data_IF_211310323973
#
_entry.id   IF_211310323973
#
_cell.length_a   1.000
_cell.length_b   1.000
_cell.length_c   1.000
_cell.angle_alpha   90.00
_cell.angle_beta   90.00
_cell.angle_gamma   90.00
#
_symmetry.space_group_name_H-M   'P 1'
#
loop_
_entity.id
_entity.type
_entity.pdbx_description
1 polymer ?
#
# COMPACT_ATOMS: atom_id res chain seq x y z
N UNK A 1 0.69 1.29 73.64
CA UNK A 1 0.57 3.02 73.70
C UNK A 1 1.39 4.20 73.52
N UNK A 2 1.63 4.84 72.25
CA UNK A 2 2.71 5.65 71.60
C UNK A 2 4.36 5.15 71.46
N UNK A 3 4.27 4.95 70.12
CA UNK A 3 4.15 6.53 69.38
C UNK A 3 5.69 7.16 69.37
N UNK A 4 6.59 7.30 69.02
CA UNK A 4 7.05 8.17 67.83
C UNK A 4 8.33 8.10 67.46
N UNK A 5 8.95 8.06 66.46
CA UNK A 5 9.68 8.93 65.17
C UNK A 5 10.97 9.93 65.54
N UNK A 6 12.32 9.44 65.27
CA UNK A 6 12.72 9.95 63.40
C UNK A 6 14.19 10.06 63.38
N UNK A 7 14.34 9.89 62.47
CA UNK A 7 15.57 10.06 61.59
C UNK A 7 15.89 9.05 60.34
N UNK A 8 15.47 9.91 59.41
CA UNK A 8 16.33 9.71 57.61
C UNK A 8 17.44 9.04 57.80
N UNK A 9 17.39 8.21 56.59
CA UNK A 9 17.86 8.36 55.45
C UNK A 9 16.99 7.83 53.77
N UNK A 10 17.05 8.86 52.86
CA UNK A 10 16.92 8.68 51.46
C UNK A 10 17.49 7.31 50.89
N UNK A 11 16.42 6.36 50.19
CA UNK A 11 16.48 5.98 48.44
C UNK A 11 15.68 6.27 47.94
N UNK A 12 15.62 6.98 47.10
CA UNK A 12 14.63 6.53 45.96
C UNK A 12 15.04 5.53 45.32
N UNK A 13 14.31 4.17 44.84
CA UNK A 13 14.79 2.89 44.48
C UNK A 13 13.66 3.53 43.12
N UNK A 14 14.55 4.00 41.79
CA UNK A 14 14.04 4.32 40.56
C UNK A 14 13.72 2.53 40.69
N UNK A 15 12.23 2.27 39.82
CA UNK A 15 12.09 0.89 39.53
C UNK A 15 12.24 1.36 37.68
N UNK A 16 13.80 0.74 37.44
CA UNK A 16 13.87 0.77 36.05
C UNK A 16 13.12 -0.61 35.76
N UNK A 17 12.27 0.08 35.11
CA UNK A 17 11.59 -1.28 34.22
C UNK A 17 12.46 -1.61 33.04
N UNK A 18 12.57 -3.11 33.34
CA UNK A 18 13.45 -3.65 32.33
C UNK A 18 12.89 -4.16 31.26
N UNK A 19 12.82 -3.30 29.81
CA UNK A 19 11.64 -3.30 29.17
C UNK A 19 12.57 -4.79 28.74
N UNK A 20 11.86 -5.93 28.53
CA UNK A 20 12.18 -6.84 27.15
C UNK A 20 12.24 -6.56 26.00
N UNK A 21 13.15 -6.23 25.44
CA UNK A 21 13.93 -5.90 24.05
C UNK A 21 13.82 -8.04 23.54
N UNK A 22 12.41 -8.02 23.06
CA UNK A 22 12.50 -8.87 22.58
C UNK A 22 13.35 -8.93 21.33
N UNK A 23 14.37 -9.21 20.97
CA UNK A 23 15.47 -9.34 19.91
C UNK A 23 14.44 -9.78 18.69
N UNK A 24 14.30 -9.17 17.74
CA UNK A 24 13.73 -9.41 16.06
C UNK A 24 14.34 -10.49 15.70
N UNK A 25 13.20 -11.77 15.89
CA UNK A 25 13.78 -13.28 15.41
C UNK A 25 13.62 -12.49 13.32
N UNK A 26 14.93 -12.97 13.01
CA UNK A 26 15.29 -12.74 11.83
C UNK A 26 13.96 -13.32 10.80
N UNK A 27 13.85 -12.27 10.64
CA UNK A 27 12.56 -12.71 9.13
C UNK A 27 13.46 -13.15 8.10
N UNK A 28 13.10 -14.42 7.63
CA UNK A 28 14.31 -14.92 6.35
C UNK A 28 13.15 -13.48 5.25
N UNK A 29 14.34 -12.35 4.77
CA UNK A 29 13.65 -11.68 4.07
C UNK A 29 13.60 -12.29 2.56
N UNK A 30 12.32 -12.81 2.16
CA UNK A 30 12.08 -13.20 1.03
C UNK A 30 12.34 -12.03 0.46
N UNK A 31 13.01 -11.80 -0.25
CA UNK A 31 13.01 -10.59 -1.39
C UNK A 31 12.27 -11.38 -2.21
N UNK A 32 11.00 -10.65 -2.82
CA UNK A 32 10.24 -11.06 -4.07
C UNK A 32 10.87 -10.30 -5.04
N UNK A 33 11.00 -11.13 -6.02
CA UNK A 33 12.19 -10.82 -7.86
C UNK A 33 10.30 -10.23 -8.10
N UNK A 34 11.36 -8.99 -9.30
CA UNK A 34 10.54 -7.94 -10.25
C UNK A 34 9.06 -9.18 -11.12
N UNK A 35 9.72 -10.44 -11.22
CA UNK A 35 8.72 -11.57 -11.87
C UNK A 35 7.99 -11.85 -11.26
N UNK A 36 8.03 -12.58 -9.75
CA UNK A 36 7.39 -13.22 -8.69
C UNK A 36 5.75 -11.99 -8.48
N UNK A 37 6.36 -10.95 -8.18
CA UNK A 37 5.39 -9.61 -8.30
C UNK A 37 4.79 -9.44 -8.97
N UNK A 38 5.42 -9.33 -10.72
CA UNK A 38 4.78 -9.27 -11.39
C UNK A 38 3.17 -10.52 -12.14
N UNK A 39 3.70 -11.36 -11.62
CA UNK A 39 2.56 -12.70 -11.07
C UNK A 39 1.68 -12.54 -10.23
N UNK A 40 1.85 -12.14 -8.79
CA UNK A 40 0.99 -11.61 -8.09
C UNK A 40 -0.18 -10.42 -8.20
N UNK A 41 0.61 -9.43 -8.76
CA UNK A 41 -0.33 -8.15 -9.47
C UNK A 41 -0.76 -8.97 -10.84
N UNK A 42 -0.69 -9.63 -11.46
CA UNK A 42 -1.77 -10.42 -12.52
C UNK A 42 -2.64 -11.46 -11.53
N UNK A 43 -2.21 -12.44 -10.73
CA UNK A 43 -3.21 -12.92 -9.78
C UNK A 43 -4.48 -12.44 -9.09
N UNK A 44 -3.84 -11.04 -8.66
CA UNK A 44 -5.04 -9.94 -7.93
C UNK A 44 -5.72 -9.43 -8.68
N UNK A 45 -5.45 -9.22 -10.26
CA UNK A 45 -6.55 -8.36 -10.93
C UNK A 45 -7.06 -9.89 -11.69
N UNK A 46 -6.48 -11.11 -11.44
CA UNK A 46 -7.63 -11.90 -11.63
C UNK A 46 -8.90 -12.17 -10.74
N UNK A 47 -8.05 -12.20 -10.05
CA UNK A 47 -9.33 -12.51 -9.09
C UNK A 47 -10.26 -11.31 -8.62
N UNK A 48 -9.57 -10.44 -8.64
CA UNK A 48 -10.80 -8.97 -8.87
C UNK A 48 -11.56 -8.89 -9.83
N UNK A 49 -11.59 -9.35 -11.19
CA UNK A 49 -12.43 -9.46 -12.05
C UNK A 49 -13.45 -10.77 -11.48
N UNK A 50 -12.94 -11.74 -11.09
CA UNK A 50 -13.98 -12.80 -10.40
C UNK A 50 -14.59 -12.76 -9.61
N UNK A 51 -14.17 -11.74 -8.53
CA UNK A 51 -14.87 -11.02 -7.33
C UNK A 51 -16.34 -10.03 -7.78
N UNK A 52 -16.18 -9.29 -8.82
CA UNK A 52 -17.03 -8.57 -9.68
C UNK A 52 -17.81 -9.61 -10.31
N UNK A 53 -17.35 -10.54 -11.22
CA UNK A 53 -18.05 -11.25 -12.20
C UNK A 53 -19.31 -12.15 -10.73
N UNK A 54 -18.68 -12.30 -9.54
CA UNK A 54 -19.60 -13.03 -8.65
C UNK A 54 -20.45 -12.49 -7.76
N UNK A 55 -20.59 -11.04 -7.98
CA UNK A 55 -21.30 -9.93 -7.16
C UNK A 55 -21.92 -9.11 -8.20
N UNK A 56 -21.57 -8.65 -9.53
CA UNK A 56 -22.38 -7.93 -10.27
C UNK A 56 -23.33 -9.31 -11.37
N UNK A 57 -24.53 -8.72 -11.33
CA UNK A 57 -25.82 -10.08 -11.71
C UNK A 57 -25.97 -9.17 -12.71
N UNK A 58 -25.12 -9.49 -14.01
CA UNK A 58 -25.86 -9.07 -15.22
C UNK A 58 -26.64 -10.17 -16.27
N UNK A 59 -27.29 -9.51 -17.01
CA UNK A 59 -27.96 -11.13 -17.96
C UNK A 59 -26.82 -10.65 -19.04
N UNK A 60 -26.95 -11.97 -19.91
CA UNK A 60 -25.70 -12.02 -21.14
C UNK A 60 -25.85 -10.86 -22.20
N UNK A 61 -26.69 -9.74 -22.12
CA UNK A 61 -26.75 -8.47 -23.20
C UNK A 61 -25.74 -8.02 -22.41
N UNK A 62 -26.02 -7.81 -21.07
CA UNK A 62 -25.48 -6.06 -20.31
C UNK A 62 -23.90 -6.94 -20.20
N UNK A 63 -23.16 -8.28 -19.98
CA UNK A 63 -22.29 -8.75 -20.24
C UNK A 63 -21.50 -8.76 -21.20
N UNK A 64 -22.43 -8.61 -22.52
CA UNK A 64 -21.90 -8.79 -23.58
C UNK A 64 -21.67 -6.87 -23.37
N UNK A 65 -21.92 -5.97 -23.34
CA UNK A 65 -21.99 -4.77 -23.14
C UNK A 65 -20.57 -4.71 -22.01
N UNK A 66 -20.64 -4.88 -20.98
CA UNK A 66 -19.79 -4.40 -19.74
C UNK A 66 -18.63 -4.84 -19.78
N UNK A 67 -17.96 -6.32 -20.27
CA UNK A 67 -17.06 -6.75 -20.09
C UNK A 67 -16.08 -6.95 -21.05
N UNK A 68 -15.59 -6.22 -21.97
CA UNK A 68 -15.27 -5.53 -23.31
C UNK A 68 -15.07 -3.84 -22.62
N UNK A 69 -15.71 -2.92 -22.42
CA UNK A 69 -15.36 -1.86 -21.12
C UNK A 69 -14.20 -1.84 -20.08
N UNK A 70 -15.16 -3.02 -19.23
CA UNK A 70 -14.24 -2.95 -17.97
C UNK A 70 -12.82 -3.58 -18.15
N UNK A 71 -12.63 -4.96 -19.58
CA UNK A 71 -11.24 -4.70 -19.74
C UNK A 71 -10.30 -4.07 -20.55
N UNK A 72 -11.05 -3.17 -21.66
CA UNK A 72 -10.06 -1.30 -21.85
C UNK A 72 -9.70 -1.06 -20.61
N UNK A 73 -10.77 -0.96 -19.76
CA UNK A 73 -10.47 0.24 -18.50
C UNK A 73 -9.13 -0.83 -17.72
N UNK A 74 -9.17 -1.86 -17.28
CA UNK A 74 -8.34 -2.52 -16.62
C UNK A 74 -7.03 -2.30 -17.59
N UNK A 75 -6.96 -2.59 -18.43
CA UNK A 75 -5.93 -2.21 -19.60
C UNK A 75 -5.33 -0.81 -19.74
N UNK A 76 -6.15 -0.09 -19.44
CA UNK A 76 -5.06 1.64 -19.36
C UNK A 76 -4.78 1.82 -18.01
N UNK A 77 -5.82 1.48 -17.03
CA UNK A 77 -5.10 1.60 -15.72
C UNK A 77 -3.63 0.57 -14.96
N UNK A 78 -3.62 -0.52 -15.65
CA UNK A 78 -2.10 -0.96 -15.73
C UNK A 78 -1.04 -0.56 -15.81
N UNK A 79 -1.31 0.56 -16.78
CA UNK A 79 0.18 1.08 -17.25
C UNK A 79 0.09 2.21 -16.42
N UNK A 80 -0.97 2.92 -15.70
CA UNK A 80 -0.42 3.90 -14.56
C UNK A 80 0.09 3.32 -12.87
N UNK A 81 -0.59 2.04 -13.03
CA UNK A 81 -0.37 1.28 -11.83
C UNK A 81 1.34 0.57 -12.23
N UNK A 82 1.62 0.57 -13.26
CA UNK A 82 3.19 0.55 -13.47
C UNK A 82 4.22 1.51 -13.42
N UNK A 83 3.32 2.58 -13.58
CA UNK A 83 4.60 3.79 -13.54
C UNK A 83 4.41 3.50 -11.39
N UNK A 84 3.17 4.20 -10.81
CA UNK A 84 3.02 3.91 -9.42
C UNK A 84 4.34 3.07 -8.86
N UNK A 85 4.10 1.66 -9.28
CA UNK A 85 5.00 0.71 -9.06
C UNK A 85 6.47 0.90 -9.19
N UNK A 86 7.04 1.62 -10.18
CA UNK A 86 8.33 1.87 -10.69
C UNK A 86 8.76 2.91 -9.53
N UNK A 87 8.40 4.00 -9.07
CA UNK A 87 7.82 5.01 -8.40
C UNK A 87 8.18 4.62 -7.37
N UNK A 88 7.52 3.33 -6.28
CA UNK A 88 7.62 3.10 -4.98
C UNK A 88 9.26 2.49 -4.69
N UNK A 89 9.61 1.72 -6.38
CA UNK A 89 11.00 0.78 -6.41
C UNK A 89 11.88 2.04 -6.06
N UNK A 90 11.76 2.71 -6.89
CA UNK A 90 12.94 4.19 -6.80
C UNK A 90 12.88 4.71 -5.85
N UNK A 91 12.07 4.71 -5.02
CA UNK A 91 12.13 5.69 -3.60
C UNK A 91 12.62 4.31 -2.74
N UNK A 92 12.32 2.93 -2.61
CA UNK A 92 12.74 2.13 -1.62
C UNK A 92 14.18 1.54 -2.09
N UNK A 93 15.01 2.02 -2.83
CA UNK A 93 16.21 1.80 -3.84
C UNK A 93 17.05 3.37 -3.11
N UNK A 94 16.63 4.05 -3.00
CA UNK A 94 17.24 5.22 -2.79
C UNK A 94 16.61 6.00 -1.08
N UNK A 95 16.07 5.06 -0.22
CA UNK A 95 15.58 5.13 0.43
C UNK A 95 16.81 6.00 1.97
N UNK A 96 15.89 7.06 2.24
CA UNK A 96 17.27 8.33 2.73
C UNK A 96 18.05 8.58 2.19
N UNK A 97 18.46 8.73 0.71
CA UNK A 97 19.24 9.23 0.37
C UNK A 97 18.67 10.32 -0.83
N UNK A 98 17.00 10.57 -0.70
CA UNK A 98 16.89 11.60 -1.65
C UNK A 98 16.81 12.87 -1.16
N UNK A 99 17.23 13.71 -2.23
CA UNK A 99 17.68 15.10 -1.60
C UNK A 99 15.73 15.67 -1.55
N UNK A 100 15.55 16.85 -1.14
CA UNK A 100 14.55 18.20 -0.59
C UNK A 100 13.86 18.06 -2.01
N UNK A 101 14.56 18.61 -3.21
CA UNK A 101 14.23 18.39 -4.61
C UNK A 101 13.79 17.01 -5.31
N UNK A 102 14.55 15.97 -5.19
CA UNK A 102 13.58 15.19 -5.24
C UNK A 102 12.44 14.15 -4.74
N UNK A 103 12.75 14.35 -3.65
CA UNK A 103 11.54 14.19 -2.71
C UNK A 103 9.82 15.13 -3.17
N UNK A 104 9.80 16.14 -3.80
CA UNK A 104 9.19 16.93 -4.41
C UNK A 104 8.71 16.32 -5.47
N UNK A 105 10.23 15.93 -6.36
CA UNK A 105 9.42 15.24 -7.51
C UNK A 105 8.69 14.07 -7.71
N UNK A 106 9.02 13.19 -6.63
CA UNK A 106 8.45 12.15 -6.37
C UNK A 106 6.80 12.10 -6.53
N UNK A 107 6.59 13.22 -5.26
CA UNK A 107 5.33 13.78 -4.55
C UNK A 107 4.75 14.50 -5.57
N UNK A 108 5.40 14.94 -6.54
CA UNK A 108 4.42 15.55 -7.85
C UNK A 108 4.19 14.02 -8.90
N UNK A 109 4.99 13.61 -9.20
CA UNK A 109 4.73 12.58 -9.68
C UNK A 109 3.61 11.12 -9.17
N UNK A 110 3.53 10.91 -8.04
CA UNK A 110 2.50 10.67 -7.52
C UNK A 110 1.02 11.00 -7.91
N UNK A 111 0.85 12.48 -7.40
CA UNK A 111 -0.24 13.47 -7.65
C UNK A 111 -0.74 13.21 -8.66
N UNK A 112 0.32 13.25 -9.83
CA UNK A 112 0.15 12.98 -11.22
C UNK A 112 -0.48 11.77 -11.76
N UNK A 113 -0.19 10.51 -10.88
CA UNK A 113 -0.87 9.08 -11.29
C UNK A 113 -2.14 8.82 -10.30
N UNK A 114 -2.23 9.49 -9.32
CA UNK A 114 -3.50 9.79 -8.85
C UNK A 114 -4.64 10.60 -9.89
N UNK A 115 -4.21 11.83 -10.14
CA UNK A 115 -5.20 12.26 -11.14
C UNK A 115 -5.73 11.70 -12.57
N UNK A 116 -4.31 10.77 -13.28
CA UNK A 116 -4.18 10.27 -14.34
C UNK A 116 -5.30 8.88 -13.94
N UNK A 117 -5.69 8.79 -12.75
CA UNK A 117 -6.53 7.56 -12.05
C UNK A 117 -8.11 7.92 -12.51
N UNK A 118 -8.39 9.03 -11.66
CA UNK A 118 -9.20 9.59 -11.41
C UNK A 118 -9.86 10.24 -12.86
N UNK A 119 -9.08 10.97 -14.03
CA UNK A 119 -9.36 11.32 -15.12
C UNK A 119 -9.95 9.69 -15.66
N UNK A 120 -8.94 8.76 -15.73
CA UNK A 120 -9.60 7.37 -16.24
C UNK A 120 -10.62 6.90 -16.01
N UNK A 121 -10.65 6.89 -14.59
CA UNK A 121 -12.69 6.86 -14.28
C UNK A 121 -13.16 7.20 -14.88
N UNK A 122 -13.33 8.91 -14.41
CA UNK A 122 -14.14 9.88 -15.35
C UNK A 122 -14.42 9.52 -17.05
N UNK A 123 -13.00 8.83 -17.32
CA UNK A 123 -13.33 8.72 -19.06
C UNK A 123 -14.82 7.70 -19.02
N UNK A 124 -14.30 6.28 -18.20
CA UNK A 124 -15.42 4.87 -18.25
C UNK A 124 -16.24 4.90 -18.10
N UNK A 125 -16.95 5.75 -16.80
CA UNK A 125 -18.25 6.15 -16.28
C UNK A 125 -19.42 6.43 -17.47
N UNK A 126 -19.34 6.87 -17.99
CA UNK A 126 -20.61 7.01 -19.06
C UNK A 126 -20.77 6.53 -19.83
N UNK A 127 -19.56 5.67 -20.09
CA UNK A 127 -19.57 4.64 -21.15
C UNK A 127 -20.64 3.33 -20.83
N UNK A 128 -20.67 2.92 -19.39
CA UNK A 128 -21.11 2.38 -19.19
C UNK A 128 -22.29 2.54 -17.99
N UNK A 129 -23.00 3.88 -18.13
CA UNK A 129 -23.80 4.04 -17.46
C UNK A 129 -24.96 4.61 -18.45
#
# INVERSE_FOLDING_TARGET
>A
MAIVLIGGSWMLSAATARAQTTQPKGSTSHVISDQELNLLRKDLRSKRKQLIAANLKLTETDAGKFWPVYDQYVTELIAINDKKFGLIQDYADNWGKLTNDQSLLFMRQWLDMDIATAQLRQKYVPIVS
#
